data_IF_974397449869
#
_entry.id   IF_974397449869
#
_cell.length_a   1.000
_cell.length_b   1.000
_cell.length_c   1.000
_cell.angle_alpha   90.00
_cell.angle_beta   90.00
_cell.angle_gamma   90.00
#
_symmetry.space_group_name_H-M   'P 1'
#
loop_
_entity.id
_entity.type
_entity.pdbx_description
1 polymer ?
#
# COMPACT_ATOMS: atom_id res chain seq x y z
N UNK A 1 2.38 31.51 13.20
CA UNK A 1 4.05 31.31 12.46
C UNK A 1 4.61 29.96 12.04
N UNK A 2 4.10 29.36 13.44
CA UNK A 2 4.76 28.13 13.60
C UNK A 2 4.06 26.66 12.95
N UNK A 3 2.89 26.74 12.37
CA UNK A 3 2.30 25.43 12.61
C UNK A 3 2.60 24.93 10.50
N UNK A 4 3.49 25.99 9.92
CA UNK A 4 3.83 25.90 8.74
C UNK A 4 4.96 25.16 8.62
N UNK A 5 6.07 25.62 9.35
CA UNK A 5 6.98 25.19 9.49
C UNK A 5 7.08 23.62 10.18
N UNK A 6 5.97 23.11 11.01
CA UNK A 6 6.12 21.83 11.59
C UNK A 6 5.10 21.04 10.47
N UNK A 7 4.30 21.44 9.52
CA UNK A 7 3.43 20.58 9.02
C UNK A 7 5.02 20.51 7.45
N UNK A 8 5.69 21.44 7.07
CA UNK A 8 6.93 21.35 6.36
C UNK A 8 7.86 20.28 6.71
N UNK A 9 7.91 19.99 7.63
CA UNK A 9 9.02 19.59 8.42
C UNK A 9 8.80 17.73 8.59
N UNK A 10 6.98 17.63 8.87
CA UNK A 10 6.41 16.32 8.92
C UNK A 10 6.31 15.91 6.93
N UNK A 11 5.56 16.63 6.05
CA UNK A 11 5.97 16.30 4.92
C UNK A 11 7.40 15.92 4.39
N UNK A 12 8.29 16.36 4.58
CA UNK A 12 9.83 16.14 4.34
C UNK A 12 10.27 14.78 5.12
N UNK A 13 9.68 14.79 6.30
CA UNK A 13 10.09 13.26 6.93
C UNK A 13 9.29 12.44 5.81
N UNK A 14 7.64 12.66 5.65
CA UNK A 14 7.57 11.30 4.67
C UNK A 14 7.87 11.22 3.57
N UNK A 15 8.36 11.96 2.71
CA UNK A 15 8.24 12.23 1.33
C UNK A 15 10.10 11.44 1.44
N UNK A 16 11.13 11.30 1.87
CA UNK A 16 11.98 11.16 2.72
C UNK A 16 11.99 9.49 3.05
N UNK A 17 11.08 8.90 3.36
CA UNK A 17 10.72 7.45 3.88
C UNK A 17 9.97 6.40 2.56
N UNK A 18 9.59 7.33 1.59
CA UNK A 18 8.42 6.97 0.51
C UNK A 18 8.94 7.26 -0.56
N UNK A 19 8.79 6.29 -1.97
CA UNK A 19 9.13 5.98 -3.05
C UNK A 19 7.66 6.33 -3.87
N UNK A 20 8.12 7.19 -4.93
CA UNK A 20 7.10 7.50 -5.78
C UNK A 20 6.93 6.45 -6.65
N UNK A 21 6.31 5.69 -7.04
CA UNK A 21 5.81 4.69 -8.05
C UNK A 21 5.36 5.52 -9.21
N UNK A 22 6.16 5.35 -10.43
CA UNK A 22 6.31 5.53 -11.57
C UNK A 22 5.62 4.97 -12.67
N UNK A 23 5.23 3.89 -12.24
CA UNK A 23 4.60 2.45 -13.06
C UNK A 23 3.48 1.57 -12.37
N UNK A 24 2.68 0.87 -12.87
CA UNK A 24 2.41 -0.13 -12.20
C UNK A 24 2.99 -1.48 -12.24
N UNK A 25 4.02 -1.25 -13.27
CA UNK A 25 5.06 -2.70 -12.68
C UNK A 25 6.28 -2.89 -12.03
N UNK A 26 6.32 -1.12 -11.23
CA UNK A 26 7.29 -1.27 -10.37
C UNK A 26 6.84 -2.04 -8.64
N UNK A 27 5.30 -2.57 -8.86
CA UNK A 27 4.85 -3.04 -7.82
C UNK A 27 5.10 -4.49 -8.18
N UNK A 28 5.12 -5.50 -7.14
CA UNK A 28 5.75 -7.12 -7.41
C UNK A 28 4.39 -7.36 -8.00
N UNK A 29 4.72 -8.55 -8.58
CA UNK A 29 3.38 -8.98 -9.36
C UNK A 29 3.15 -10.04 -8.18
N UNK A 30 1.77 -10.40 -8.12
CA UNK A 30 1.23 -11.73 -7.24
C UNK A 30 1.71 -12.25 -6.79
N UNK A 31 2.12 -13.40 -8.80
CA UNK A 31 3.02 -14.47 -8.89
C UNK A 31 4.30 -14.78 -8.02
N UNK A 32 4.88 -13.75 -7.77
CA UNK A 32 6.42 -13.64 -6.85
C UNK A 32 5.84 -14.09 -5.42
N UNK A 33 4.77 -13.55 -4.88
CA UNK A 33 4.52 -13.51 -3.47
C UNK A 33 4.86 -14.82 -2.88
N UNK A 34 5.19 -15.42 -1.82
CA UNK A 34 5.09 -16.49 -1.46
C UNK A 34 4.07 -17.53 -1.08
N UNK A 35 3.70 -18.54 -1.36
CA UNK A 35 2.96 -20.28 -1.63
C UNK A 35 1.86 -19.41 -0.65
N UNK A 36 2.05 -19.38 1.10
CA UNK A 36 0.85 -19.10 1.71
C UNK A 36 0.00 -17.72 1.66
N UNK A 37 0.80 -17.07 0.98
CA UNK A 37 0.03 -15.22 1.01
C UNK A 37 -0.96 -15.51 -0.44
N UNK A 38 -0.26 -15.87 -1.69
CA UNK A 38 -0.79 -16.50 -2.96
C UNK A 38 -2.39 -17.39 -2.65
N UNK A 39 -2.46 -18.55 -1.39
CA UNK A 39 -3.20 -18.82 -1.12
C UNK A 39 -4.57 -18.57 -0.60
N UNK A 40 -3.92 -17.34 0.14
CA UNK A 40 -5.07 -16.27 1.12
C UNK A 40 -5.44 -15.23 0.45
N UNK A 41 -4.84 -14.72 -0.64
CA UNK A 41 -5.26 -14.09 -1.90
C UNK A 41 -6.21 -14.62 -2.88
N UNK A 42 -6.37 -15.41 -3.22
CA UNK A 42 -6.84 -16.37 -3.56
C UNK A 42 -8.11 -16.58 -3.26
N UNK A 43 -8.22 -17.26 -2.28
CA UNK A 43 -9.69 -17.33 -1.47
C UNK A 43 -10.15 -16.28 -0.89
N UNK A 44 -9.96 -15.24 -0.66
CA UNK A 44 -10.03 -13.78 -0.46
C UNK A 44 -10.97 -13.26 -1.47
N UNK A 45 -10.66 -13.39 -2.72
CA UNK A 45 -10.78 -13.29 -4.46
C UNK A 45 -11.96 -13.66 -4.51
N UNK A 46 -12.25 -14.95 -4.11
CA UNK A 46 -13.38 -15.97 -4.54
C UNK A 46 -14.31 -15.56 -3.87
N UNK A 47 -14.11 -15.27 -2.66
CA UNK A 47 -15.30 -14.78 -1.70
C UNK A 47 -16.13 -13.17 -1.72
N UNK A 48 -15.16 -12.61 -2.49
CA UNK A 48 -15.60 -11.41 -2.70
C UNK A 48 -15.44 -10.39 -1.59
N UNK A 49 -14.31 -10.55 -0.76
CA UNK A 49 -14.31 -10.58 0.67
C UNK A 49 -13.08 -9.66 0.51
N UNK A 50 -12.29 -9.20 -0.26
CA UNK A 50 -11.25 -8.01 -0.56
C UNK A 50 -12.44 -6.73 -0.67
N UNK A 51 -13.37 -6.31 -1.42
CA UNK A 51 -14.13 -5.44 -1.45
C UNK A 51 -14.83 -5.03 0.11
N UNK A 52 -15.05 -6.13 0.72
CA UNK A 52 -15.06 -5.79 2.63
C UNK A 52 -14.19 -5.18 3.20
N UNK A 53 -13.08 -5.87 3.13
CA UNK A 53 -11.83 -5.45 3.82
C UNK A 53 -11.95 -3.93 3.34
N UNK A 54 -11.72 -3.57 2.09
CA UNK A 54 -10.88 -1.97 1.20
C UNK A 54 -12.23 -0.81 2.15
N UNK A 55 -13.28 -1.70 2.43
CA UNK A 55 -14.27 -0.78 3.10
C UNK A 55 -14.07 -0.28 4.59
N UNK A 56 -13.10 -1.66 5.28
CA UNK A 56 -13.26 -1.35 6.85
C UNK A 56 -11.80 -0.76 7.03
N UNK A 57 -10.72 -1.49 6.72
CA UNK A 57 -9.97 -0.90 6.89
C UNK A 57 -9.66 0.36 6.14
#
# INVERSE_FOLDING_TARGET
MNYMKQRHKELACIREKTLIVKSYQQLESIKFYPLKVKKLIKRLRRIRVDRLISRIL
#
